data_IF_441484972608
#
_entry.id   IF_441484972608
#
_cell.length_a   1.000
_cell.length_b   1.000
_cell.length_c   1.000
_cell.angle_alpha   90.00
_cell.angle_beta   90.00
_cell.angle_gamma   90.00
#
_symmetry.space_group_name_H-M   'P 1'
#
loop_
_entity.id
_entity.type
_entity.pdbx_description
1 polymer ?
#
# COMPACT_ATOMS: atom_id res chain seq x y z
N UNK A 1 -15.82 37.50 -16.35
CA UNK A 1 -16.79 37.95 -17.94
C UNK A 1 -16.15 37.09 -19.44
N UNK A 2 -14.90 36.38 -18.78
CA UNK A 2 -14.42 35.69 -20.51
C UNK A 2 -14.58 34.38 -20.06
N UNK A 3 -15.61 33.62 -19.11
CA UNK A 3 -15.94 31.90 -19.04
C UNK A 3 -17.25 32.09 -20.01
N UNK A 4 -18.46 33.59 -19.38
CA UNK A 4 -19.55 33.10 -20.31
C UNK A 4 -19.16 33.27 -21.69
N UNK A 5 -18.53 34.59 -22.62
CA UNK A 5 -17.73 34.93 -23.97
C UNK A 5 -17.92 33.42 -24.76
N UNK A 6 -16.78 32.58 -23.71
CA UNK A 6 -16.00 31.12 -24.38
C UNK A 6 -17.20 30.17 -24.47
N UNK A 7 -18.30 30.07 -23.56
CA UNK A 7 -19.47 29.44 -23.55
C UNK A 7 -20.10 29.68 -24.34
N UNK A 8 -20.86 30.62 -24.96
CA UNK A 8 -21.64 31.41 -26.17
C UNK A 8 -21.19 31.40 -27.70
N UNK A 9 -19.72 30.90 -27.58
CA UNK A 9 -18.82 30.85 -28.53
C UNK A 9 -18.67 29.08 -29.20
N UNK A 10 -18.83 28.51 -27.84
CA UNK A 10 -19.23 26.92 -27.91
C UNK A 10 -20.21 26.42 -28.49
N UNK A 11 -21.71 27.21 -27.95
CA UNK A 11 -23.06 26.95 -28.23
C UNK A 11 -23.87 27.47 -29.85
N UNK A 12 -22.87 28.56 -30.42
CA UNK A 12 -23.45 28.94 -31.54
C UNK A 12 -23.14 28.45 -33.05
N UNK A 13 -22.37 26.95 -32.68
CA UNK A 13 -22.20 26.13 -34.19
C UNK A 13 -23.12 25.19 -33.82
N UNK A 14 -24.02 24.88 -34.76
CA UNK A 14 -25.26 23.82 -34.65
C UNK A 14 -24.37 22.26 -34.40
N UNK A 15 -23.53 21.96 -35.35
CA UNK A 15 -22.91 20.46 -35.16
C UNK A 15 -21.83 20.19 -35.20
N UNK A 16 -21.37 21.79 -34.20
CA UNK A 16 -19.72 21.40 -33.74
C UNK A 16 -19.79 21.13 -32.52
N UNK A 17 -21.20 21.89 -31.65
CA UNK A 17 -20.64 21.75 -29.68
C UNK A 17 -21.45 20.22 -29.24
N UNK A 18 -22.39 19.32 -30.45
CA UNK A 18 -22.10 18.06 -30.08
C UNK A 18 -20.31 17.18 -30.12
N UNK A 19 -20.02 17.46 -31.06
CA UNK A 19 -18.84 16.61 -31.43
C UNK A 19 -18.05 17.39 -30.44
N UNK A 20 -17.95 18.76 -30.50
CA UNK A 20 -16.95 18.90 -29.60
C UNK A 20 -17.48 18.59 -27.84
N UNK A 21 -18.28 18.46 -27.26
CA UNK A 21 -18.88 17.99 -26.27
C UNK A 21 -18.60 16.53 -25.80
N UNK A 22 -18.98 15.48 -26.94
CA UNK A 22 -18.36 14.27 -26.86
C UNK A 22 -16.55 14.25 -26.77
N UNK A 23 -16.13 15.20 -27.99
CA UNK A 23 -14.23 15.04 -27.26
C UNK A 23 -14.54 15.32 -26.11
N UNK A 24 -14.97 16.45 -25.43
CA UNK A 24 -14.77 16.85 -24.05
C UNK A 24 -14.70 15.47 -22.94
N UNK A 25 -16.11 14.85 -23.14
CA UNK A 25 -16.53 13.95 -22.54
C UNK A 25 -15.53 12.66 -22.73
N UNK A 26 -14.90 12.30 -23.98
CA UNK A 26 -14.40 11.25 -24.34
C UNK A 26 -12.84 11.58 -23.80
N UNK A 27 -12.04 12.89 -23.94
CA UNK A 27 -11.01 13.00 -23.25
C UNK A 27 -10.34 13.19 -21.31
N UNK A 28 -12.36 13.40 -21.32
CA UNK A 28 -11.84 13.63 -19.65
C UNK A 28 -11.95 12.22 -19.18
N UNK A 29 -12.59 11.26 -19.82
CA UNK A 29 -12.71 9.88 -19.92
C UNK A 29 -11.38 9.04 -19.97
N UNK A 30 -10.62 9.28 -21.28
CA UNK A 30 -9.02 8.78 -21.04
C UNK A 30 -8.37 9.47 -20.39
N UNK A 31 -8.51 10.60 -19.71
CA UNK A 31 -7.54 10.64 -18.66
C UNK A 31 -7.76 10.23 -17.25
N UNK A 32 -9.10 10.03 -17.31
CA UNK A 32 -9.21 9.07 -15.90
C UNK A 32 -8.87 7.65 -16.21
N UNK A 33 -9.40 7.10 -16.61
CA UNK A 33 -8.82 5.88 -17.79
C UNK A 33 -7.24 5.68 -17.24
N UNK A 34 -7.06 6.63 -17.97
CA UNK A 34 -4.95 6.57 -18.51
C UNK A 34 -4.53 7.06 -16.66
N UNK A 35 -5.20 7.85 -16.20
CA UNK A 35 -4.49 7.68 -14.91
C UNK A 35 -4.92 6.73 -13.78
N UNK A 36 -5.93 5.93 -13.92
CA UNK A 36 -6.41 4.68 -13.00
C UNK A 36 -5.09 3.80 -13.28
N UNK A 37 -4.98 3.50 -15.24
CA UNK A 37 -3.82 2.48 -15.70
C UNK A 37 -2.60 2.70 -14.72
N UNK A 38 -2.35 3.71 -15.00
CA UNK A 38 -0.74 4.52 -14.42
C UNK A 38 -1.07 3.96 -13.52
N UNK A 39 -1.51 4.69 -12.16
CA UNK A 39 -1.81 4.06 -10.45
C UNK A 39 -1.80 2.45 -10.43
N UNK A 40 -2.53 2.22 -11.29
CA UNK A 40 -2.17 0.28 -11.18
C UNK A 40 -1.10 -0.11 -11.15
N UNK A 41 -0.60 0.59 -12.64
CA UNK A 41 1.28 -0.16 -12.80
C UNK A 41 1.87 0.54 -11.26
N UNK A 42 1.85 1.82 -11.21
CA UNK A 42 2.68 2.20 -9.41
C UNK A 42 2.24 1.37 -8.77
N UNK A 43 0.42 1.37 -8.33
CA UNK A 43 0.46 0.43 -7.10
C UNK A 43 1.05 -1.41 -7.23
N UNK A 44 1.51 -1.74 -8.86
CA UNK A 44 1.94 -3.13 -8.71
C UNK A 44 3.30 -2.64 -8.06
N UNK A 45 4.27 -1.66 -8.88
CA UNK A 45 5.43 -1.39 -8.19
C UNK A 45 5.97 -0.63 -6.70
N UNK A 46 4.83 -0.30 -6.12
CA UNK A 46 4.85 -0.27 -5.04
C UNK A 46 4.79 -1.29 -4.13
N UNK A 47 3.63 -2.18 -4.60
CA UNK A 47 3.70 -3.54 -4.25
C UNK A 47 4.81 -4.49 -4.17
N UNK A 48 5.93 -4.26 -5.43
CA UNK A 48 7.40 -4.69 -5.40
C UNK A 48 8.31 -4.37 -4.78
N UNK A 49 8.33 -3.06 -4.91
CA UNK A 49 9.14 -2.53 -3.79
C UNK A 49 8.68 -2.04 -2.40
N UNK A 50 7.70 -2.21 -1.83
CA UNK A 50 7.55 -2.38 -0.28
C UNK A 50 7.93 -3.61 0.57
N UNK A 51 8.22 -4.67 -0.09
CA UNK A 51 8.90 -5.84 0.15
C UNK A 51 7.63 -6.79 0.95
N UNK A 52 7.50 -7.77 0.99
CA UNK A 52 6.64 -8.31 1.24
C UNK A 52 6.71 -9.06 2.65
N UNK A 53 5.63 -9.34 3.65
CA UNK A 53 5.59 -9.30 5.26
C UNK A 53 5.90 -10.94 5.48
N UNK A 54 7.16 -11.17 6.39
CA UNK A 54 7.68 -11.97 6.65
C UNK A 54 7.60 -12.79 8.13
N UNK A 55 7.02 -14.17 8.10
CA UNK A 55 6.94 -14.58 9.48
C UNK A 55 8.21 -14.80 9.87
N UNK A 56 8.94 -14.53 11.06
CA UNK A 56 10.33 -14.45 11.27
C UNK A 56 10.16 -15.18 12.99
N UNK A 57 9.39 -15.08 13.64
CA UNK A 57 9.08 -16.45 14.54
C UNK A 57 7.63 -17.00 14.51
N UNK A 58 7.95 -18.12 14.69
CA UNK A 58 7.12 -19.59 14.90
C UNK A 58 6.76 -20.31 16.15
N UNK A 59 6.00 -20.33 16.54
CA UNK A 59 5.75 -21.31 17.80
C UNK A 59 6.48 -21.23 19.05
N UNK A 60 7.55 -19.86 18.97
CA UNK A 60 7.86 -19.47 20.27
C UNK A 60 9.58 -19.59 19.59
N UNK A 61 10.06 -20.14 18.02
CA UNK A 61 10.57 -20.49 17.85
C UNK A 61 11.28 -19.78 16.49
N UNK A 62 12.63 -18.65 16.63
CA UNK A 62 13.12 -17.61 15.51
C UNK A 62 13.59 -18.52 14.42
N UNK A 63 12.87 -17.82 13.19
CA UNK A 63 13.40 -18.70 11.88
C UNK A 63 14.51 -18.02 11.27
N UNK A 64 15.67 -18.80 11.50
CA UNK A 64 17.35 -18.51 11.42
C UNK A 64 17.62 -17.79 10.31
N UNK A 65 17.02 -18.18 8.73
CA UNK A 65 16.86 -17.97 7.54
C UNK A 65 16.72 -16.85 7.28
N UNK A 66 15.16 -16.37 7.86
CA UNK A 66 14.44 -15.56 7.37
C UNK A 66 14.50 -14.35 8.59
N UNK A 67 15.36 -14.45 9.41
CA UNK A 67 16.06 -13.22 10.08
C UNK A 67 17.62 -12.92 10.02
N UNK A 68 18.46 -13.69 9.05
CA UNK A 68 19.15 -13.40 8.67
C UNK A 68 19.21 -12.79 7.04
N UNK A 69 18.16 -13.25 6.55
CA UNK A 69 17.68 -12.62 4.74
C UNK A 69 17.37 -11.34 5.44
N UNK A 70 17.25 -11.00 6.35
CA UNK A 70 16.02 -9.51 7.12
C UNK A 70 17.49 -8.82 8.10
N UNK A 71 18.30 -9.20 8.06
CA UNK A 71 19.36 -8.74 8.82
C UNK A 71 18.86 -8.71 10.43
N UNK A 72 17.92 -9.37 10.89
CA UNK A 72 17.30 -8.80 12.63
C UNK A 72 18.20 -10.06 12.89
N UNK A 73 17.87 -9.47 14.39
CA UNK A 73 18.79 -10.18 15.52
C UNK A 73 17.33 -11.12 16.38
N UNK A 74 17.69 -11.65 17.09
CA UNK A 74 16.43 -12.61 18.42
C UNK A 74 16.48 -11.40 19.29
N UNK A 75 17.35 -10.80 19.79
CA UNK A 75 16.88 -9.41 20.63
C UNK A 75 16.21 -8.07 20.00
N UNK A 76 15.83 -8.27 18.86
CA UNK A 76 15.33 -7.03 18.07
C UNK A 76 13.65 -7.37 17.99
N UNK A 77 13.77 -8.99 17.73
CA UNK A 77 12.27 -9.43 18.49
C UNK A 77 11.85 -9.38 19.74
N UNK A 78 12.39 -9.54 20.72
CA UNK A 78 12.07 -9.14 22.21
C UNK A 78 12.50 -7.92 22.23
N UNK A 79 12.73 -7.22 21.78
CA UNK A 79 12.56 -5.40 21.90
C UNK A 79 11.24 -5.09 21.45
N UNK A 80 11.05 -5.54 20.47
CA UNK A 80 9.74 -5.41 19.86
C UNK A 80 8.37 -6.48 20.78
N UNK A 81 8.53 -7.58 21.25
CA UNK A 81 7.56 -8.08 21.97
C UNK A 81 7.31 -7.29 23.40
N UNK A 82 8.73 -6.67 23.78
CA UNK A 82 8.57 -5.91 24.64
C UNK A 82 7.35 -4.77 24.97
N UNK A 83 7.92 -4.11 23.79
CA UNK A 83 7.22 -2.51 23.46
C UNK A 83 5.41 -3.19 23.08
N UNK A 84 5.50 -4.21 22.30
CA UNK A 84 4.37 -4.06 21.91
C UNK A 84 3.22 -4.62 22.70
N UNK A 85 3.75 -5.27 23.29
CA UNK A 85 3.52 -6.78 24.33
C UNK A 85 3.37 -7.10 25.96
N UNK A 86 4.38 -6.37 25.93
CA UNK A 86 5.20 -6.62 27.36
C UNK A 86 5.86 -7.95 27.57
N UNK A 87 5.87 -9.00 26.89
CA UNK A 87 6.78 -10.24 26.69
C UNK A 87 7.85 -10.01 26.68
N UNK A 88 8.59 -11.18 27.34
CA UNK A 88 10.11 -11.00 27.80
C UNK A 88 10.67 -11.64 27.03
N UNK A 89 10.04 -13.25 27.11
CA UNK A 89 10.58 -14.50 26.27
C UNK A 89 9.76 -14.69 25.21
N UNK A 90 10.51 -15.55 24.38
CA UNK A 90 10.49 -15.98 23.02
C UNK A 90 9.69 -16.81 22.94
N UNK A 91 8.99 -18.02 24.10
CA UNK A 91 8.01 -18.92 23.96
C UNK A 91 6.98 -18.36 24.35
N UNK A 92 6.60 -17.32 24.59
CA UNK A 92 5.48 -16.31 24.70
C UNK A 92 5.09 -15.69 23.38
N UNK A 93 5.84 -16.12 22.49
CA UNK A 93 5.42 -15.23 21.01
C UNK A 93 4.87 -16.68 20.33
N UNK A 94 3.48 -16.30 19.71
CA UNK A 94 3.36 -17.71 19.00
C UNK A 94 3.68 -17.11 17.16
N UNK A 95 3.15 -15.92 17.05
CA UNK A 95 4.03 -15.51 16.12
C UNK A 95 4.39 -14.07 15.92
N UNK A 96 5.79 -13.79 15.24
CA UNK A 96 6.17 -12.35 15.13
C UNK A 96 6.77 -12.29 13.29
N UNK A 97 6.17 -11.50 12.48
CA UNK A 97 5.86 -11.26 11.44
C UNK A 97 6.81 -9.79 11.17
N UNK A 98 7.67 -9.66 10.41
CA UNK A 98 8.28 -8.48 9.58
C UNK A 98 6.98 -7.77 8.70
N UNK A 99 6.25 -6.55 9.10
CA UNK A 99 5.94 -5.73 8.58
C UNK A 99 6.89 -5.55 7.11
N UNK A 100 6.13 -5.26 6.23
CA UNK A 100 6.77 -4.00 4.98
C UNK A 100 7.15 -2.46 5.02
N UNK A 101 6.86 -1.89 6.08
CA UNK A 101 7.25 -0.73 6.74
C UNK A 101 8.49 -0.95 8.10
N UNK A 102 8.78 -2.05 8.17
CA UNK A 102 9.98 -2.64 9.13
C UNK A 102 9.45 -3.02 10.49
N UNK A 103 8.40 -2.96 10.42
CA UNK A 103 7.97 -3.12 12.41
C UNK A 103 8.07 -4.61 12.34
N UNK A 104 7.90 -5.22 13.60
CA UNK A 104 7.82 -6.24 13.83
C UNK A 104 6.01 -6.23 14.58
N UNK A 105 5.69 -6.79 14.17
CA UNK A 105 4.00 -7.38 14.84
C UNK A 105 4.25 -8.58 15.82
N UNK A 106 3.60 -8.77 16.37
CA UNK A 106 3.95 -9.33 17.80
C UNK A 106 2.15 -10.18 18.15
N UNK A 107 2.40 -11.78 18.16
CA UNK A 107 1.28 -12.07 18.04
C UNK A 107 1.56 -13.49 19.19
N UNK A 108 1.36 -12.91 20.65
CA UNK A 108 1.05 -13.84 21.85
C UNK A 108 0.44 -15.15 21.56
N UNK A 109 0.95 -15.71 21.99
CA UNK A 109 0.12 -16.99 22.78
C UNK A 109 -1.36 -16.81 23.54
N UNK A 110 -2.49 -16.91 23.24
CA UNK A 110 -3.72 -16.59 24.27
C UNK A 110 -3.08 -17.02 25.88
N UNK A 111 -2.63 -16.10 26.45
CA UNK A 111 -3.39 -16.18 27.86
C UNK A 111 -4.37 -16.94 28.02
N UNK A 112 -4.99 -18.09 28.42
CA UNK A 112 -5.99 -18.76 28.83
C UNK A 112 -6.36 -18.42 30.47
#
# INVERSE_FOLDING_TARGET
>A
MIIGEATQQALVGEDFSLINAIIVIVTLIAIDVGLSLVKLRFARIDALIEGTSTLIVEDGRPLKKRLSEARLREEDILLAARQSQGLERMSQIKYAILEKNGKISIIPYSSG
#
